data_IF_612469110023
#
_entry.id   IF_612469110023
#
_cell.length_a   1.000
_cell.length_b   1.000
_cell.length_c   1.000
_cell.angle_alpha   90.00
_cell.angle_beta   90.00
_cell.angle_gamma   90.00
#
_symmetry.space_group_name_H-M   'P 1'
#
loop_
_entity.id
_entity.type
_entity.pdbx_description
1 polymer ?
#
# COMPACT_ATOMS: atom_id res chain seq x y z
N UNK A 1 15.59 -10.62 4.16
CA UNK A 1 15.48 -9.38 3.78
C UNK A 1 14.02 -8.72 3.14
N UNK A 2 13.91 -7.43 3.89
CA UNK A 2 12.84 -7.52 3.43
C UNK A 2 12.82 -6.13 1.67
N UNK A 3 12.09 -6.89 1.03
CA UNK A 3 12.43 -6.91 -0.61
C UNK A 3 11.36 -5.21 -0.70
N UNK A 4 11.72 -4.04 -1.01
CA UNK A 4 10.82 -2.82 -1.14
C UNK A 4 10.04 -3.03 -2.59
N UNK A 5 8.89 -2.61 -2.95
CA UNK A 5 8.29 -2.50 -4.35
C UNK A 5 9.07 -1.30 -4.59
N UNK A 6 9.26 -1.29 -6.32
CA UNK A 6 9.59 -0.17 -7.25
C UNK A 6 8.38 0.68 -7.66
N UNK A 7 8.47 1.59 -7.71
CA UNK A 7 7.59 3.01 -8.12
C UNK A 7 6.54 1.79 -9.32
N UNK A 8 7.27 1.28 -10.39
CA UNK A 8 6.32 0.76 -11.28
C UNK A 8 5.41 -0.13 -10.57
N UNK A 9 6.43 -1.25 -10.22
CA UNK A 9 5.65 -1.78 -9.22
C UNK A 9 4.18 -2.03 -8.31
N UNK A 10 4.72 -0.74 -7.69
CA UNK A 10 3.15 -0.11 -6.89
C UNK A 10 2.29 0.44 -8.03
N UNK A 11 2.10 1.22 -9.05
CA UNK A 11 1.82 1.59 -10.07
C UNK A 11 0.75 0.61 -10.94
N UNK A 12 0.76 -1.03 -10.99
CA UNK A 12 0.86 -1.87 -11.17
C UNK A 12 0.23 -2.56 -10.39
N UNK A 13 0.05 -2.47 -9.34
CA UNK A 13 -1.14 -2.76 -8.01
C UNK A 13 -2.59 -2.87 -8.70
N UNK A 14 -3.42 -4.06 -8.00
CA UNK A 14 -4.82 -3.91 -8.37
C UNK A 14 -5.19 -3.11 -7.31
N UNK A 15 -6.76 -2.79 -7.56
CA UNK A 15 -7.24 -1.87 -6.63
C UNK A 15 -6.91 -1.63 -5.06
N UNK A 16 -7.11 -2.86 -4.32
CA UNK A 16 -6.50 -2.91 -2.96
C UNK A 16 -5.50 -3.73 -3.34
N UNK A 17 -4.76 -4.18 -2.18
CA UNK A 17 -3.48 -5.26 -2.03
C UNK A 17 -3.88 -5.58 -0.61
N UNK A 18 -2.76 -6.37 0.06
CA UNK A 18 -2.82 -7.52 0.75
C UNK A 18 -1.77 -6.14 2.19
N UNK A 19 -1.90 -6.13 3.40
CA UNK A 19 -1.33 -5.34 4.32
C UNK A 19 0.18 -5.42 3.90
N UNK A 20 0.57 -6.87 3.43
CA UNK A 20 2.55 -7.26 3.10
C UNK A 20 2.70 -6.49 2.17
N UNK A 21 2.28 -6.29 0.93
CA UNK A 21 2.55 -5.90 -0.27
C UNK A 21 2.38 -4.31 -0.07
N UNK A 22 1.27 -3.58 0.69
CA UNK A 22 1.27 -2.05 1.22
C UNK A 22 3.10 -2.29 1.76
N UNK A 23 3.14 -2.78 2.83
CA UNK A 23 4.25 -2.41 3.58
C UNK A 23 5.40 -2.50 2.31
N UNK A 24 5.64 -3.64 1.97
CA UNK A 24 6.58 -3.77 0.88
C UNK A 24 6.88 -2.31 -0.14
N UNK A 25 5.87 -1.74 -0.29
CA UNK A 25 6.01 -0.55 -1.05
C UNK A 25 6.25 0.56 -0.29
N UNK A 26 6.39 0.43 1.40
CA UNK A 26 7.42 1.44 2.06
C UNK A 26 8.52 1.27 2.82
N UNK A 27 8.41 -0.23 2.40
CA UNK A 27 9.83 -0.54 2.77
C UNK A 27 9.91 -1.10 4.17
N UNK A 28 8.63 -1.88 4.83
CA UNK A 28 8.29 -1.85 6.19
C UNK A 28 8.23 -3.62 6.26
N UNK A 29 8.77 -4.25 7.41
CA UNK A 29 8.83 -5.01 7.45
C UNK A 29 7.46 -5.91 7.62
N UNK A 30 6.84 -7.25 8.02
CA UNK A 30 5.82 -7.98 8.40
C UNK A 30 5.50 -7.55 9.11
N UNK A 31 6.36 -7.83 10.59
CA UNK A 31 5.92 -7.32 11.79
C UNK A 31 5.87 -5.91 12.48
N UNK A 32 6.37 -5.29 11.63
CA UNK A 32 6.64 -3.86 11.53
C UNK A 32 4.86 -3.52 11.41
N UNK A 33 5.17 -3.61 10.29
CA UNK A 33 3.43 -3.66 9.50
C UNK A 33 2.08 -3.90 9.96
N UNK A 34 2.19 -5.04 11.07
CA UNK A 34 1.16 -5.13 11.40
C UNK A 34 0.36 -4.83 12.96
N UNK A 35 2.04 -4.39 13.35
CA UNK A 35 2.18 -3.34 14.58
C UNK A 35 1.17 -2.12 14.29
N UNK A 36 1.66 -1.66 13.25
CA UNK A 36 1.66 -0.41 12.66
C UNK A 36 -0.10 -0.21 12.71
N UNK A 37 -0.92 -1.28 11.88
CA UNK A 37 -2.22 -1.35 11.46
C UNK A 37 -2.62 -1.61 13.08
N UNK A 38 -2.00 -2.42 14.26
CA UNK A 38 -3.07 -2.69 15.31
C UNK A 38 -2.98 -1.29 15.78
N UNK A 39 -2.16 -0.38 16.17
CA UNK A 39 -1.98 1.02 16.70
C UNK A 39 -3.01 2.01 15.96
N UNK A 40 -3.36 1.61 14.48
CA UNK A 40 -3.90 2.99 13.60
C UNK A 40 -2.58 4.13 12.95
N UNK A 41 -1.30 3.26 13.07
CA UNK A 41 -0.33 4.04 12.86
C UNK A 41 0.40 4.09 11.14
N UNK A 42 -0.85 3.03 10.69
CA UNK A 42 0.48 2.18 9.49
C UNK A 42 0.10 3.79 8.61
N UNK A 43 0.87 3.82 7.73
CA UNK A 43 0.99 5.18 6.45
C UNK A 43 -0.37 5.21 5.90
N UNK A 44 -0.86 4.31 5.57
CA UNK A 44 -2.38 4.50 4.92
C UNK A 44 -2.94 3.68 5.79
N UNK A 45 -4.78 3.98 4.85
CA UNK A 45 -5.62 2.91 5.91
C UNK A 45 -5.64 2.23 5.26
N UNK A 46 -6.10 1.55 6.78
CA UNK A 46 -6.13 -0.09 6.20
C UNK A 46 -7.71 -0.49 6.54
N UNK A 47 -7.96 -1.12 5.73
CA UNK A 47 -9.53 -1.58 5.50
C UNK A 47 -9.86 -3.05 5.86
N UNK A 48 -10.29 -3.34 7.15
CA UNK A 48 -10.81 -4.78 7.14
C UNK A 48 -11.87 -4.81 6.34
N UNK A 49 -11.91 -6.29 6.13
CA UNK A 49 -12.57 -6.73 5.12
C UNK A 49 -12.76 -8.58 5.31
N UNK A 50 -13.56 -8.68 6.90
CA UNK A 50 -13.55 -9.69 7.43
C UNK A 50 -12.07 -10.32 8.51
N UNK A 51 -11.52 -11.15 7.62
CA UNK A 51 -10.52 -11.51 8.66
C UNK A 51 -9.22 -10.86 8.28
N UNK A 52 -9.18 -10.52 7.02
CA UNK A 52 -8.16 -9.75 6.09
C UNK A 52 -8.06 -8.49 6.08
N UNK A 53 -6.46 -7.53 5.64
CA UNK A 53 -6.18 -6.62 5.81
C UNK A 53 -6.01 -6.08 5.07
N UNK A 54 -7.11 -4.99 4.11
CA UNK A 54 -6.49 -4.73 2.88
C UNK A 54 -5.71 -2.57 3.03
N UNK A 55 -5.60 -2.78 1.55
CA UNK A 55 -4.91 -1.34 1.88
C UNK A 55 -5.41 -0.90 -0.01
N UNK A 56 -5.98 0.27 0.35
CA UNK A 56 -6.49 0.95 -1.31
C UNK A 56 -4.85 1.26 -1.77
N UNK A 57 -4.86 0.58 -3.23
CA UNK A 57 -3.73 1.24 -4.07
C UNK A 57 -3.57 2.67 -4.06
N UNK A 58 -4.76 3.40 -4.57
CA UNK A 58 -4.60 4.74 -4.57
C UNK A 58 -3.74 5.19 -3.61
N UNK A 59 -4.44 4.90 -2.32
CA UNK A 59 -3.35 5.47 -1.01
C UNK A 59 -2.44 5.50 -0.84
N UNK A 60 -1.54 3.86 -1.15
CA UNK A 60 -0.19 3.71 -1.12
C UNK A 60 0.60 5.17 -2.40
N UNK A 61 -0.55 4.93 -3.62
CA UNK A 61 0.36 5.94 -4.92
C UNK A 61 0.14 7.52 -4.38
N UNK A 62 -0.68 7.85 -3.45
CA UNK A 62 -0.52 9.15 -2.73
C UNK A 62 0.44 9.54 -2.00
N UNK A 63 0.34 8.30 -0.82
CA UNK A 63 1.71 8.68 0.29
C UNK A 63 2.58 8.31 -0.28
N UNK A 64 2.90 7.87 -1.53
CA UNK A 64 4.61 8.13 -2.44
C UNK A 64 4.72 9.02 -2.97
N UNK A 65 3.69 9.59 -3.86
CA UNK A 65 4.03 11.10 -3.73
C UNK A 65 3.90 10.85 -5.81
N UNK A 66 2.82 9.37 -6.21
CA UNK A 66 3.54 8.99 -7.08
C UNK A 66 2.08 9.62 -8.19
N UNK A 67 0.98 10.17 -7.81
CA UNK A 67 0.05 10.71 -8.14
C UNK A 67 0.10 10.99 -10.21
N UNK A 68 1.31 11.70 -10.02
CA UNK A 68 1.55 12.22 -11.22
C UNK A 68 2.13 11.21 -12.31
N UNK A 69 2.44 10.38 -11.97
CA UNK A 69 2.78 8.77 -12.56
C UNK A 69 1.85 8.57 -12.89
N UNK A 70 0.71 8.49 -12.65
CA UNK A 70 -0.36 7.86 -13.12
C UNK A 70 -1.28 8.13 -14.24
N UNK A 71 -1.16 6.99 -15.07
CA UNK A 71 -2.23 7.39 -16.61
C UNK A 71 -3.68 8.58 -16.41
N UNK A 72 -3.30 9.50 -17.06
CA UNK A 72 -5.02 10.42 -16.86
C UNK A 72 -5.58 9.42 -17.04
N UNK A 73 -6.04 8.47 -18.15
CA UNK A 73 -6.62 7.58 -18.45
C UNK A 73 -7.02 6.46 -17.39
N UNK A 74 -6.76 6.26 -16.65
CA UNK A 74 -6.93 5.94 -15.15
C UNK A 74 -7.66 6.32 -14.27
N UNK A 75 -8.07 7.93 -14.53
CA UNK A 75 -8.84 8.30 -13.48
C UNK A 75 -10.56 8.69 -13.78
N UNK A 76 -10.98 7.57 -14.90
CA UNK A 76 -12.01 7.65 -14.93
C UNK A 76 -13.13 7.55 -13.92
#
# INVERSE_FOLDING_TARGET
>A
MTQALTADEVLRLPATTNLETAAAAFGIGRGTAYDLARKGEFPCRVIRAGRALRVASADIIRALGLEDRVPAASQG
#
